data_IF_258011989404
#
_entry.id   IF_258011989404
#
_cell.length_a   1.000
_cell.length_b   1.000
_cell.length_c   1.000
_cell.angle_alpha   90.00
_cell.angle_beta   90.00
_cell.angle_gamma   90.00
#
_symmetry.space_group_name_H-M   'P 1'
#
loop_
_entity.id
_entity.type
_entity.pdbx_description
1 polymer ?
#
# COMPACT_ATOMS: atom_id res chain seq x y z
N UNK A 1 -20.79 -18.73 -22.52
CA UNK A 1 -21.93 -18.21 -23.46
C UNK A 1 -21.83 -16.72 -23.41
N UNK A 2 -21.16 -15.96 -24.34
CA UNK A 2 -21.55 -14.49 -24.04
C UNK A 2 -22.70 -14.09 -24.45
N UNK A 3 -23.38 -13.22 -23.24
CA UNK A 3 -24.98 -12.56 -23.62
C UNK A 3 -24.83 -11.13 -24.03
N UNK A 4 -24.98 -11.49 -25.42
CA UNK A 4 -25.18 -10.09 -26.37
C UNK A 4 -26.30 -9.65 -26.05
N UNK A 5 -26.25 -8.31 -25.08
CA UNK A 5 -27.93 -7.30 -25.01
C UNK A 5 -27.69 -6.51 -26.31
N UNK A 6 -28.47 -6.98 -26.97
CA UNK A 6 -29.46 -6.17 -27.96
C UNK A 6 -29.61 -4.62 -27.59
N UNK A 7 -29.27 -3.78 -28.02
CA UNK A 7 -29.93 -2.42 -27.40
C UNK A 7 -31.35 -2.13 -28.77
N UNK A 8 -32.64 -1.91 -28.35
CA UNK A 8 -33.62 -1.47 -29.62
C UNK A 8 -32.84 -0.24 -29.70
N UNK A 9 -33.70 0.22 -31.20
CA UNK A 9 -33.58 1.39 -31.61
C UNK A 9 -33.80 2.46 -30.74
N UNK A 10 -33.22 3.53 -30.40
CA UNK A 10 -33.77 4.76 -29.57
C UNK A 10 -33.53 4.67 -28.44
N UNK A 11 -33.01 3.32 -28.05
CA UNK A 11 -32.05 3.25 -26.11
C UNK A 11 -30.94 3.61 -26.31
N UNK A 12 -29.80 4.34 -26.36
CA UNK A 12 -28.93 4.62 -26.12
C UNK A 12 -28.60 3.91 -25.16
N UNK A 13 -27.72 3.10 -25.15
CA UNK A 13 -26.90 2.10 -24.14
C UNK A 13 -26.01 3.68 -23.25
N UNK A 14 -26.38 3.22 -21.71
CA UNK A 14 -26.05 3.80 -20.76
C UNK A 14 -24.24 3.98 -21.25
N UNK A 15 -23.51 5.50 -21.18
CA UNK A 15 -22.72 5.38 -20.95
C UNK A 15 -21.59 4.27 -20.34
N UNK A 16 -20.92 3.09 -20.58
CA UNK A 16 -20.34 2.50 -20.07
C UNK A 16 -19.03 2.99 -19.11
N UNK A 17 -19.81 3.12 -17.94
CA UNK A 17 -18.76 4.29 -16.63
C UNK A 17 -17.80 2.74 -16.76
N UNK A 18 -16.53 3.25 -17.14
CA UNK A 18 -15.35 2.55 -17.03
C UNK A 18 -15.30 2.50 -15.47
N UNK A 19 -15.39 1.15 -14.99
CA UNK A 19 -15.17 0.77 -14.20
C UNK A 19 -14.07 0.74 -13.60
N UNK A 20 -12.98 1.88 -13.09
CA UNK A 20 -11.74 1.64 -12.65
C UNK A 20 -11.45 0.77 -11.58
N UNK A 21 -10.32 -0.26 -11.95
CA UNK A 21 -9.81 -1.28 -11.34
C UNK A 21 -8.51 -1.49 -11.09
N UNK A 22 -7.73 -1.29 -10.00
CA UNK A 22 -6.26 -1.63 -10.06
C UNK A 22 -5.97 -2.57 -8.73
N UNK A 23 -4.49 -3.06 -9.34
CA UNK A 23 -3.53 -4.25 -8.69
C UNK A 23 -2.62 -3.34 -7.71
N UNK A 24 -2.75 -3.83 -6.58
CA UNK A 24 -1.75 -3.13 -5.88
C UNK A 24 -0.91 -4.39 -5.43
N UNK A 25 0.45 -4.32 -5.97
CA UNK A 25 1.38 -5.12 -4.91
C UNK A 25 1.94 -4.51 -3.79
N UNK A 26 1.90 -4.87 -2.70
CA UNK A 26 2.34 -4.23 -1.55
C UNK A 26 3.68 -4.90 -1.12
N UNK A 27 5.16 -4.75 -1.42
CA UNK A 27 5.79 -5.48 -1.36
C UNK A 27 6.69 -4.70 0.26
N UNK A 28 7.59 -6.10 0.66
CA UNK A 28 8.32 -5.80 1.73
C UNK A 28 9.92 -4.64 1.70
N UNK A 29 10.33 -4.48 0.27
CA UNK A 29 11.03 -3.63 -0.09
C UNK A 29 11.01 -2.67 -0.81
N UNK A 30 9.75 -3.05 -2.20
CA UNK A 30 9.20 -1.98 -2.85
C UNK A 30 7.88 -2.42 -3.46
N UNK A 31 6.67 -1.15 -3.61
CA UNK A 31 5.61 -1.76 -3.87
C UNK A 31 5.45 -1.16 -5.32
N UNK A 32 4.21 -1.50 -5.87
CA UNK A 32 3.71 -1.06 -7.34
C UNK A 32 2.03 -1.49 -7.35
N UNK A 33 1.79 -0.56 -8.30
CA UNK A 33 0.80 -0.42 -8.84
C UNK A 33 0.29 -0.52 -10.17
N UNK A 34 -0.75 -1.24 -10.78
CA UNK A 34 -0.81 -1.53 -11.53
C UNK A 34 -2.40 -1.49 -12.52
N UNK A 35 -2.80 -1.33 -13.45
CA UNK A 35 -4.41 -1.31 -13.89
C UNK A 35 -4.56 -2.19 -15.14
N UNK A 36 -5.29 -2.21 -15.99
CA UNK A 36 -5.75 -3.38 -16.91
C UNK A 36 -6.70 -2.37 -18.00
N UNK A 37 -5.49 -2.09 -18.77
CA UNK A 37 -6.26 -0.78 -19.81
C UNK A 37 -6.39 -1.53 -21.14
N UNK A 38 -7.62 -1.83 -22.09
CA UNK A 38 -8.04 -2.61 -23.29
C UNK A 38 -6.92 -3.86 -23.47
N UNK A 39 -7.43 -4.59 -22.20
CA UNK A 39 -6.88 -5.71 -21.80
C UNK A 39 -5.62 -5.99 -21.50
N UNK A 40 -4.18 -5.23 -21.88
CA UNK A 40 -2.73 -4.92 -21.35
C UNK A 40 -3.07 -4.72 -19.80
N UNK A 41 -2.49 -5.14 -19.33
CA UNK A 41 -1.42 -4.95 -17.88
C UNK A 41 -0.47 -3.72 -18.20
N UNK A 42 -0.69 -2.97 -17.35
CA UNK A 42 0.31 -1.90 -17.27
C UNK A 42 0.44 -1.14 -15.68
N UNK A 43 1.69 -1.56 -15.69
CA UNK A 43 2.34 -0.66 -14.20
C UNK A 43 1.95 0.85 -14.41
N UNK A 44 1.59 1.45 -13.42
CA UNK A 44 1.34 3.09 -13.14
C UNK A 44 3.08 3.41 -12.68
N UNK A 45 3.14 4.54 -12.94
CA UNK A 45 4.39 5.06 -12.76
C UNK A 45 4.14 6.63 -11.61
N UNK A 46 4.95 7.17 -11.21
CA UNK A 46 5.16 8.78 -11.25
C UNK A 46 5.34 9.40 -12.07
N UNK A 47 5.74 10.88 -11.49
CA UNK A 47 6.08 11.96 -12.44
C UNK A 47 7.36 11.97 -13.03
N UNK A 48 8.16 11.01 -12.35
CA UNK A 48 9.62 10.84 -12.60
C UNK A 48 9.61 9.56 -13.52
N UNK A 49 8.76 8.83 -13.91
CA UNK A 49 8.77 7.31 -14.60
C UNK A 49 9.34 6.41 -13.83
N UNK A 50 9.08 6.53 -12.32
CA UNK A 50 9.52 5.42 -11.44
C UNK A 50 8.40 4.04 -11.15
N UNK A 51 8.09 3.03 -11.28
CA UNK A 51 6.99 2.32 -11.45
C UNK A 51 7.12 1.57 -9.63
N UNK A 52 7.81 2.14 -9.03
CA UNK A 52 8.62 1.18 -7.73
C UNK A 52 8.63 2.15 -6.65
N UNK A 53 7.65 2.15 -5.97
CA UNK A 53 7.59 2.83 -4.57
C UNK A 53 8.50 1.98 -3.12
N UNK A 54 9.24 2.86 -2.98
CA UNK A 54 10.08 2.31 -2.09
C UNK A 54 8.94 2.10 -0.87
N UNK A 55 8.69 0.68 -0.35
CA UNK A 55 8.34 0.36 0.93
C UNK A 55 8.77 1.15 2.14
N UNK A 56 8.46 2.18 2.05
CA UNK A 56 9.31 3.21 3.16
C UNK A 56 8.38 3.77 3.90
N UNK A 57 7.93 4.77 5.00
CA UNK A 57 7.63 6.09 5.83
C UNK A 57 8.05 6.26 6.86
N UNK A 58 8.13 7.60 6.58
CA UNK A 58 9.07 8.29 7.11
C UNK A 58 7.77 9.11 8.49
N UNK A 59 7.54 9.26 9.56
CA UNK A 59 6.64 9.83 10.47
C UNK A 59 7.42 10.61 11.22
N UNK A 60 7.10 12.27 11.29
CA UNK A 60 7.72 13.41 11.88
C UNK A 60 6.48 14.15 12.51
N UNK A 61 6.68 15.13 13.78
CA UNK A 61 5.81 15.91 13.82
C UNK A 61 5.06 16.80 13.04
N UNK A 62 5.57 16.84 12.44
CA UNK A 62 5.05 17.73 10.99
C UNK A 62 4.21 17.53 9.91
N UNK A 63 4.38 15.61 9.65
CA UNK A 63 3.82 15.47 8.55
C UNK A 63 4.16 13.87 8.39
N UNK A 64 3.74 13.18 7.23
CA UNK A 64 4.58 11.88 6.81
C UNK A 64 4.74 11.87 5.43
N UNK A 65 6.06 11.04 5.15
CA UNK A 65 6.29 11.36 3.90
C UNK A 65 6.58 9.63 3.72
N UNK A 66 6.36 9.26 2.57
CA UNK A 66 6.55 7.82 1.65
C UNK A 66 7.16 7.91 0.69
N UNK A 67 7.79 6.85 0.57
CA UNK A 67 8.64 6.23 -0.81
C UNK A 67 10.53 7.00 -0.67
N UNK A 68 10.60 7.74 -1.66
CA UNK A 68 12.35 7.49 -1.93
C UNK A 68 12.72 9.02 -1.28
N UNK A 69 11.58 9.67 -1.02
CA UNK A 69 12.10 10.98 0.56
C UNK A 69 12.15 10.09 1.83
N UNK A 70 11.16 9.45 2.16
CA UNK A 70 11.13 8.55 3.26
C UNK A 70 12.53 7.60 3.28
N UNK A 71 13.04 6.98 2.40
CA UNK A 71 14.04 5.95 2.04
C UNK A 71 15.76 6.85 2.25
N UNK A 72 15.34 7.93 1.66
CA UNK A 72 17.17 8.81 1.66
C UNK A 72 17.17 9.47 3.41
N UNK A 73 16.25 9.05 3.81
CA UNK A 73 16.10 9.78 5.49
C UNK A 73 16.19 8.61 6.31
N UNK A 74 16.48 7.70 6.26
CA UNK A 74 16.76 6.36 6.88
C UNK A 74 17.55 5.96 7.67
N UNK A 75 19.11 6.70 6.78
CA UNK A 75 20.07 6.60 7.41
C UNK A 75 20.15 7.56 8.85
N UNK A 76 19.34 8.68 8.70
CA UNK A 76 19.80 9.98 8.75
C UNK A 76 18.47 9.87 10.39
N UNK A 77 17.37 9.32 10.33
CA UNK A 77 15.91 9.38 11.18
C UNK A 77 15.68 7.58 10.90
N UNK A 78 16.83 6.69 11.90
CA UNK A 78 16.32 5.85 11.60
C UNK A 78 14.72 5.49 12.70
N UNK A 79 14.58 5.36 13.67
CA UNK A 79 13.90 5.32 14.53
C UNK A 79 12.08 5.65 14.03
N UNK A 80 12.23 6.85 13.33
CA UNK A 80 10.91 7.50 12.73
C UNK A 80 10.55 7.00 10.82
N UNK A 81 11.59 5.93 10.73
CA UNK A 81 11.72 5.81 9.29
C UNK A 81 11.32 4.41 9.04
N UNK A 82 10.17 4.03 9.02
CA UNK A 82 9.22 2.34 9.08
C UNK A 82 10.10 1.79 7.55
N UNK A 83 10.68 0.96 7.62
CA UNK A 83 11.20 -0.15 6.24
C UNK A 83 10.98 -1.17 6.80
N UNK A 84 9.63 -1.69 5.08
CA UNK A 84 9.74 -3.25 5.16
C UNK A 84 8.34 -3.79 6.46
N UNK A 85 7.81 -2.85 6.51
CA UNK A 85 6.41 -3.01 7.84
C UNK A 85 5.79 -4.10 7.26
N UNK A 86 5.48 -4.33 6.21
CA UNK A 86 5.25 -5.93 5.76
C UNK A 86 5.26 -7.13 6.65
N UNK A 87 6.70 -7.43 6.82
CA UNK A 87 7.37 -8.35 7.59
C UNK A 87 6.58 -8.11 9.19
N UNK A 88 6.21 -7.15 9.50
CA UNK A 88 5.49 -7.11 11.04
C UNK A 88 3.97 -7.16 11.17
N UNK A 89 3.37 -7.01 9.98
CA UNK A 89 1.78 -7.49 9.68
C UNK A 89 1.77 -8.91 10.33
N UNK A 90 0.82 -8.87 11.73
CA UNK A 90 -0.15 -9.86 12.40
C UNK A 90 0.98 -10.62 13.46
N UNK A 91 2.44 -10.13 13.79
CA UNK A 91 3.43 -10.52 14.51
C UNK A 91 3.18 -9.88 15.93
N UNK A 92 3.69 -10.33 16.84
CA UNK A 92 4.11 -10.06 18.25
C UNK A 92 5.84 -9.50 18.33
N UNK A 93 5.72 -8.33 18.82
CA UNK A 93 7.53 -7.94 19.20
C UNK A 93 8.69 -9.12 19.27
N UNK A 94 7.79 -10.05 20.39
CA UNK A 94 8.71 -11.03 20.49
C UNK A 94 9.13 -11.78 19.09
N UNK A 95 8.23 -12.30 18.23
CA UNK A 95 8.49 -12.88 17.20
C UNK A 95 9.23 -11.84 16.15
N UNK A 96 8.98 -10.37 15.84
CA UNK A 96 10.24 -9.73 15.10
C UNK A 96 11.19 -9.78 15.83
N UNK A 97 12.15 -9.41 17.10
CA UNK A 97 12.90 -9.54 17.47
C UNK A 97 13.48 -11.29 17.12
N UNK A 98 13.23 -12.33 17.38
CA UNK A 98 12.99 -13.43 17.21
C UNK A 98 14.11 -13.03 15.81
N UNK A 99 13.47 -12.94 15.03
CA UNK A 99 13.33 -12.93 13.43
C UNK A 99 14.65 -11.73 12.70
N UNK A 100 14.68 -10.94 13.23
CA UNK A 100 15.66 -10.01 12.65
C UNK A 100 16.51 -9.47 13.19
N UNK A 101 16.39 -9.72 14.99
CA UNK A 101 17.56 -9.13 15.86
C UNK A 101 17.18 -7.80 16.38
N UNK A 102 17.88 -7.01 16.94
CA UNK A 102 17.37 -5.75 17.00
C UNK A 102 17.29 -5.00 16.61
N UNK A 103 15.85 -3.95 16.16
CA UNK A 103 15.97 -3.23 15.52
C UNK A 103 15.95 -1.91 15.67
N UNK A 104 16.13 -1.05 15.19
CA UNK A 104 16.29 0.78 15.34
C UNK A 104 14.90 1.34 16.08
N UNK A 105 13.45 0.34 16.29
CA UNK A 105 12.53 0.82 16.45
C UNK A 105 11.88 0.71 18.02
N UNK A 106 11.52 1.51 18.70
CA UNK A 106 10.78 1.37 19.75
C UNK A 106 9.53 0.98 20.05
N UNK A 107 9.68 -0.43 19.77
CA UNK A 107 8.35 -1.26 20.13
C UNK A 107 7.50 -0.87 21.39
N UNK A 108 6.17 -1.10 21.24
CA UNK A 108 5.12 -1.08 22.11
C UNK A 108 3.80 -1.58 21.89
N UNK A 109 2.69 -0.84 22.97
CA UNK A 109 1.64 -1.35 22.64
C UNK A 109 0.67 -0.17 22.53
N UNK A 110 0.00 -0.52 21.53
CA UNK A 110 -1.00 0.33 21.13
C UNK A 110 -2.82 -0.57 21.28
N UNK A 111 -3.45 -0.24 21.97
CA UNK A 111 -4.82 -0.87 22.62
C UNK A 111 -4.49 -2.84 22.29
N UNK A 112 -3.34 -3.28 22.86
CA UNK A 112 -3.30 -4.59 22.96
C UNK A 112 -2.59 -4.79 21.45
N UNK A 113 -2.57 -4.04 20.66
CA UNK A 113 -1.52 -4.58 19.31
C UNK A 113 -0.24 -3.98 19.40
N UNK A 114 0.27 -4.35 18.45
CA UNK A 114 1.86 -4.12 18.31
C UNK A 114 2.01 -2.66 17.46
N UNK A 115 2.76 -1.73 18.24
CA UNK A 115 3.29 -0.08 17.67
C UNK A 115 4.35 -0.26 17.75
N UNK A 116 5.08 1.05 16.52
CA UNK A 116 6.04 1.51 17.34
C UNK A 116 6.51 2.65 17.15
N UNK A 117 6.68 3.10 18.41
CA UNK A 117 6.91 4.86 18.94
C UNK A 117 7.33 5.80 18.15
N UNK A 118 6.88 6.69 17.13
CA UNK A 118 7.16 7.47 16.27
C UNK A 118 7.32 8.48 17.22
N UNK A 119 8.18 10.29 16.49
CA UNK A 119 7.63 11.55 16.61
C UNK A 119 6.03 12.36 16.27
N UNK A 120 5.89 11.42 15.59
CA UNK A 120 3.85 11.54 14.69
C UNK A 120 3.22 10.70 15.94
N UNK A 121 3.41 9.88 17.39
CA UNK A 121 2.87 8.87 17.89
C UNK A 121 3.18 7.72 17.58
N UNK A 122 2.22 7.00 18.25
CA UNK A 122 2.05 5.04 18.32
C UNK A 122 2.00 4.86 16.69
N UNK A 123 2.58 4.19 16.17
CA UNK A 123 2.17 3.54 14.52
C UNK A 123 2.29 1.77 14.49
N UNK A 124 1.34 1.76 14.20
CA UNK A 124 1.13 -0.11 14.11
C UNK A 124 1.03 -0.35 12.61
N UNK A 125 2.04 -1.42 12.15
CA UNK A 125 2.09 -1.99 10.86
C UNK A 125 1.67 -1.61 10.00
N UNK A 126 0.15 -2.00 10.62
CA UNK A 126 -1.23 -1.99 9.59
C UNK A 126 -1.53 -0.13 9.30
N UNK A 127 -1.16 0.66 9.85
CA UNK A 127 -1.72 1.80 9.82
C UNK A 127 0.02 2.44 8.80
N UNK A 128 1.15 2.06 9.09
CA UNK A 128 2.32 2.44 8.03
C UNK A 128 2.26 1.54 6.98
N UNK A 129 1.60 -0.20 6.37
CA UNK A 129 1.17 -0.82 5.33
C UNK A 129 -0.07 0.42 4.75
N UNK A 130 -0.88 0.94 5.40
CA UNK A 130 -2.06 1.74 4.63
C UNK A 130 -1.75 3.38 4.27
N UNK A 131 -0.31 3.89 4.40
CA UNK A 131 0.20 4.89 3.86
C UNK A 131 1.05 4.33 2.62
N UNK A 132 1.38 3.71 2.73
CA UNK A 132 2.12 3.14 1.36
C UNK A 132 0.81 2.77 0.14
N UNK A 133 -0.13 1.91 0.73
CA UNK A 133 -1.36 1.70 -0.26
C UNK A 133 -1.92 3.28 -0.74
N UNK A 134 -2.21 3.91 0.30
CA UNK A 134 -2.58 5.25 -0.04
C UNK A 134 -1.74 6.18 -0.66
N UNK A 135 -0.73 6.22 -1.13
CA UNK A 135 0.56 6.78 -1.90
C UNK A 135 -0.02 6.22 -3.35
N UNK A 136 0.34 4.93 -3.13
CA UNK A 136 -0.05 4.14 -4.34
C UNK A 136 -1.82 4.40 -5.28
N UNK A 137 -3.11 4.36 -4.16
CA UNK A 137 -4.06 4.72 -5.01
C UNK A 137 -3.66 6.28 -5.40
N UNK A 138 -3.30 7.11 -4.69
CA UNK A 138 -2.85 8.36 -5.23
C UNK A 138 -2.57 8.22 -6.65
N UNK A 139 -1.42 7.63 -6.71
CA UNK A 139 -0.43 7.89 -8.29
C UNK A 139 -1.74 7.43 -9.29
N UNK A 140 -2.28 6.05 -8.62
CA UNK A 140 -3.63 6.08 -9.79
C UNK A 140 -4.35 6.41 -10.30
N UNK A 141 -4.85 7.47 -8.95
CA UNK A 141 -5.77 8.64 -9.57
C UNK A 141 -5.67 9.92 -9.75
N UNK A 142 -4.32 10.29 -10.25
CA UNK A 142 -3.35 11.20 -11.23
C UNK A 142 -3.14 10.38 -12.35
N UNK A 143 -2.83 9.46 -12.20
CA UNK A 143 -2.79 8.59 -13.55
C UNK A 143 -4.13 8.40 -14.73
N UNK A 144 -5.03 8.21 -13.91
CA UNK A 144 -6.89 8.36 -14.45
C UNK A 144 -7.60 9.72 -14.67
N UNK A 145 -6.53 11.38 -14.51
CA UNK A 145 -6.71 12.28 -14.20
C UNK A 145 -7.99 12.32 -13.08
N UNK A 146 -7.81 11.74 -11.84
CA UNK A 146 -8.36 12.13 -10.50
C UNK A 146 -9.45 11.79 -11.11
N UNK A 147 -9.88 10.41 -11.34
CA UNK A 147 -11.27 9.37 -11.18
C UNK A 147 -11.09 8.72 -10.39
N UNK A 148 -11.97 8.44 -9.80
CA UNK A 148 -12.41 7.85 -8.42
C UNK A 148 -11.96 6.08 -8.95
N UNK A 149 -11.33 5.46 -8.17
CA UNK A 149 -11.02 3.74 -8.39
C UNK A 149 -12.18 3.35 -7.33
N UNK A 150 -12.84 2.44 -8.70
CA UNK A 150 -13.89 1.76 -8.14
C UNK A 150 -13.72 0.76 -6.65
N UNK A 151 -12.21 0.14 -7.47
CA UNK A 151 -11.60 -1.29 -6.43
C UNK A 151 -10.43 -1.67 -6.41
N UNK A 152 -9.13 -2.04 -5.65
CA UNK A 152 -8.17 -2.66 -5.43
C UNK A 152 -8.21 -3.79 -5.42
N UNK A 153 -7.12 -4.75 -6.31
CA UNK A 153 -6.90 -6.09 -5.47
C UNK A 153 -5.32 -5.59 -4.92
N UNK A 154 -5.62 -6.44 -3.74
CA UNK A 154 -3.86 -6.05 -3.06
C UNK A 154 -3.34 -7.36 -3.19
N UNK A 155 -2.24 -8.00 -3.41
CA UNK A 155 -1.52 -9.43 -3.65
C UNK A 155 -1.20 -9.45 -2.55
N UNK A 156 -1.12 -10.76 -1.63
CA UNK A 156 -0.27 -11.00 -0.39
C UNK A 156 0.51 -12.20 -0.80
N UNK A 157 1.05 -12.57 0.16
CA UNK A 157 2.57 -13.92 -0.58
C UNK A 157 1.28 -14.94 0.01
N UNK A 158 1.86 -16.33 -0.77
CA UNK A 158 1.03 -17.20 -0.39
C UNK A 158 1.50 -18.04 0.91
N UNK A 159 2.55 -17.51 1.43
CA UNK A 159 2.93 -17.85 3.30
C UNK A 159 2.57 -17.24 4.01
N UNK A 160 1.82 -16.11 3.54
CA UNK A 160 1.05 -15.42 5.06
C UNK A 160 -0.06 -16.26 5.59
N UNK A 161 -0.42 -16.56 6.86
CA UNK A 161 -1.00 -16.48 7.92
C UNK A 161 -2.37 -15.99 8.03
N UNK A 162 -3.42 -16.27 8.53
CA UNK A 162 -4.62 -15.85 8.21
C UNK A 162 -4.53 -14.28 9.37
N UNK A 163 -3.70 -14.68 10.46
CA UNK A 163 -3.59 -12.98 11.43
C UNK A 163 -3.05 -12.14 10.28
N UNK A 164 -2.17 -12.41 9.39
CA UNK A 164 -1.42 -11.52 8.28
C UNK A 164 -1.98 -11.17 7.19
N UNK A 165 -2.95 -11.68 6.85
CA UNK A 165 -4.20 -11.37 5.80
C UNK A 165 -5.39 -11.28 6.39
N UNK A 166 -5.70 -10.78 7.46
CA UNK A 166 -6.50 -10.14 8.23
C UNK A 166 -5.92 -8.73 8.32
N UNK A 167 -4.74 -8.66 9.09
CA UNK A 167 -4.14 -7.20 8.72
C UNK A 167 -3.68 -6.37 7.75
N UNK A 168 -3.67 -7.46 6.56
CA UNK A 168 -3.49 -6.87 5.47
C UNK A 168 -5.58 -6.16 4.83
N UNK A 169 -6.45 -6.85 5.14
CA UNK A 169 -7.82 -6.02 5.17
C UNK A 169 -7.93 -4.77 6.26
N UNK A 170 -7.55 -4.19 7.00
CA UNK A 170 -7.93 -3.65 8.00
C UNK A 170 -7.18 -2.48 7.09
#
# INVERSE_FOLDING_TARGET
MALLQIAEPGQSAAPHEHKLAIGIDLGTTNSLVATVQSGEARTLTDDLGAAMLPSVVRYQAGGITVGTDAAQAATQDPANTLISVKRFLGKTQAEIEQSYGQLPYQFCEDNGSLAIQTDAGKISPVKASSHILAALKARAEQSFGNQDILGAVITVPAYFDDAQRQATRQ
#
